data_IF_249642164508
#
_entry.id   IF_249642164508
#
_cell.length_a   1.000
_cell.length_b   1.000
_cell.length_c   1.000
_cell.angle_alpha   90.00
_cell.angle_beta   90.00
_cell.angle_gamma   90.00
#
_symmetry.space_group_name_H-M   'P 1'
#
loop_
_entity.id
_entity.type
_entity.pdbx_description
1 polymer ?
#
# COMPACT_ATOMS: atom_id res chain seq x y z
N UNK A 1 3.92 -28.11 -21.67
CA UNK A 1 4.60 -27.79 -20.86
C UNK A 1 4.59 -26.27 -20.51
N UNK A 2 4.97 -25.44 -19.53
CA UNK A 2 5.28 -24.04 -19.40
C UNK A 2 6.01 -23.69 -19.86
N UNK A 3 6.26 -22.18 -20.79
CA UNK A 3 7.33 -21.89 -20.79
C UNK A 3 7.89 -21.03 -20.20
N UNK A 4 7.66 -20.21 -19.38
CA UNK A 4 7.75 -19.39 -18.54
C UNK A 4 7.81 -19.63 -17.08
N UNK A 5 8.58 -19.48 -16.08
CA UNK A 5 8.53 -19.17 -14.68
C UNK A 5 8.62 -17.89 -14.00
N UNK A 6 7.44 -17.13 -13.57
CA UNK A 6 7.64 -15.87 -13.32
C UNK A 6 7.90 -16.13 -11.50
N UNK A 7 8.85 -15.63 -10.53
CA UNK A 7 8.69 -15.40 -9.48
C UNK A 7 8.86 -14.16 -8.55
N UNK A 8 8.47 -14.24 -7.50
CA UNK A 8 8.47 -12.42 -7.34
C UNK A 8 8.70 -12.96 -5.57
N UNK A 9 9.90 -11.85 -5.05
CA UNK A 9 10.31 -12.05 -3.65
C UNK A 9 10.23 -10.71 -3.36
N UNK A 10 9.11 -10.57 -1.91
CA UNK A 10 8.97 -9.02 -1.24
C UNK A 10 10.15 -8.81 -0.78
N UNK A 11 10.79 -7.34 -0.68
CA UNK A 11 11.68 -7.19 -0.46
C UNK A 11 11.68 -6.24 1.06
N UNK A 12 10.33 -5.14 1.00
CA UNK A 12 9.88 -4.91 1.88
C UNK A 12 8.92 -4.14 1.73
N UNK A 13 8.54 -4.06 3.05
CA UNK A 13 7.11 -3.56 3.30
C UNK A 13 7.22 -2.45 4.75
N UNK A 14 6.48 -1.15 3.95
CA UNK A 14 6.49 0.29 4.02
C UNK A 14 5.27 -0.18 5.53
N UNK A 15 4.79 0.47 6.04
CA UNK A 15 3.20 1.52 6.84
C UNK A 15 3.61 1.90 7.46
N UNK A 16 3.48 3.61 7.09
CA UNK A 16 3.45 4.60 8.06
C UNK A 16 2.22 5.49 8.63
N UNK A 17 2.10 5.41 9.40
CA UNK A 17 0.66 6.11 9.98
C UNK A 17 1.29 7.34 10.46
N UNK A 18 1.13 8.62 9.77
CA UNK A 18 1.34 9.99 10.37
C UNK A 18 0.46 11.03 10.99
N UNK A 19 -0.18 10.96 12.20
CA UNK A 19 -1.10 11.00 12.71
C UNK A 19 -0.50 13.18 12.62
N UNK A 20 0.43 13.72 11.88
CA UNK A 20 1.00 14.87 12.04
C UNK A 20 -0.03 15.79 11.38
N UNK A 21 -1.42 15.76 10.90
CA UNK A 21 -1.92 16.61 10.16
C UNK A 21 -2.35 16.92 10.77
N UNK A 22 -2.88 18.52 10.93
CA UNK A 22 -3.76 19.59 11.76
C UNK A 22 -4.80 19.11 12.35
N UNK A 23 -4.48 19.61 13.86
CA UNK A 23 -5.45 19.14 14.62
C UNK A 23 -6.73 20.36 15.54
N UNK A 24 -7.53 20.74 15.21
CA UNK A 24 -8.56 22.07 15.92
C UNK A 24 -9.01 21.16 16.57
N UNK A 25 -8.78 21.69 17.69
CA UNK A 25 -9.43 21.73 19.34
C UNK A 25 -10.14 22.66 19.53
N UNK A 26 -11.80 22.59 20.01
CA UNK A 26 -12.20 23.55 20.37
C UNK A 26 -12.76 22.83 21.95
N UNK A 27 -13.08 23.76 23.06
CA UNK A 27 -13.67 22.97 24.34
C UNK A 27 -14.80 22.07 24.10
N UNK A 28 -15.38 21.72 22.61
CA UNK A 28 -16.70 21.22 22.73
C UNK A 28 -16.09 20.03 21.16
N UNK A 29 -15.17 20.06 20.72
CA UNK A 29 -15.28 19.49 19.33
C UNK A 29 -13.79 19.41 19.43
N UNK A 30 -13.22 18.31 18.58
CA UNK A 30 -11.96 18.20 18.22
C UNK A 30 -12.33 17.50 16.98
N UNK A 31 -11.54 18.18 15.79
CA UNK A 31 -10.91 17.33 14.53
C UNK A 31 -9.45 16.88 14.01
N UNK A 32 -9.14 15.73 14.17
CA UNK A 32 -8.21 15.45 13.26
C UNK A 32 -7.77 15.12 12.18
N UNK A 33 -6.81 15.59 10.97
CA UNK A 33 -6.84 14.63 10.36
C UNK A 33 -5.38 13.97 10.24
N UNK A 34 -5.51 12.66 9.43
CA UNK A 34 -4.29 11.84 9.18
C UNK A 34 -3.95 11.39 7.94
N UNK A 35 -2.89 10.83 8.08
CA UNK A 35 -2.35 9.96 6.20
C UNK A 35 -1.99 8.94 7.19
N UNK A 36 -2.04 7.78 6.56
CA UNK A 36 -1.35 6.62 6.30
C UNK A 36 -0.96 6.48 4.85
N UNK A 37 0.06 5.78 5.18
CA UNK A 37 1.24 5.55 3.83
C UNK A 37 1.60 3.70 3.56
N UNK A 38 1.15 3.03 3.00
CA UNK A 38 1.49 1.48 2.45
C UNK A 38 2.41 1.58 1.29
N UNK A 39 3.15 1.30 1.38
CA UNK A 39 4.08 0.61 0.57
C UNK A 39 4.57 -1.25 0.47
N UNK A 40 4.86 -1.71 -0.77
CA UNK A 40 5.15 -2.72 -1.00
C UNK A 40 6.16 -2.88 -1.94
N UNK A 41 7.62 -3.71 -1.83
CA UNK A 41 8.35 -3.29 -2.87
C UNK A 41 8.82 -4.65 -3.23
N UNK A 42 8.36 -5.27 -4.90
CA UNK A 42 8.57 -6.78 -5.03
C UNK A 42 10.34 -6.64 -6.17
N UNK A 43 10.54 -7.69 -6.21
CA UNK A 43 11.79 -8.00 -6.97
C UNK A 43 10.96 -9.22 -7.68
N UNK A 44 10.87 -8.99 -9.33
CA UNK A 44 9.95 -9.83 -10.15
C UNK A 44 11.17 -10.31 -11.12
N UNK A 45 11.06 -11.77 -11.33
CA UNK A 45 12.21 -12.29 -12.57
C UNK A 45 11.32 -13.53 -12.85
N UNK A 46 11.61 -13.28 -14.38
CA UNK A 46 11.15 -14.35 -15.66
C UNK A 46 12.39 -15.39 -15.78
N UNK A 47 11.79 -16.89 -15.94
CA UNK A 47 13.03 -17.41 -16.21
C UNK A 47 12.19 -18.18 -17.46
N UNK A 48 12.93 -18.06 -18.65
CA UNK A 48 12.86 -19.31 -19.89
C UNK A 48 12.94 -20.66 -19.42
N UNK A 49 11.94 -21.63 -19.50
CA UNK A 49 12.24 -22.93 -18.60
C UNK A 49 12.71 -24.37 -19.88
N UNK A 50 13.20 -23.82 -21.08
CA UNK A 50 13.60 -24.20 -21.95
C UNK A 50 15.16 -24.46 -21.86
N UNK A 51 15.55 -22.75 -21.90
CA UNK A 51 16.89 -22.61 -20.92
C UNK A 51 17.69 -22.05 -20.09
N UNK A 52 16.50 -22.59 -19.14
CA UNK A 52 17.16 -22.25 -17.75
C UNK A 52 17.61 -20.33 -17.24
N UNK A 53 17.29 -19.59 -18.25
CA UNK A 53 18.05 -18.21 -18.49
C UNK A 53 17.05 -17.39 -17.64
N UNK A 54 17.06 -16.44 -16.93
CA UNK A 54 16.69 -15.20 -16.70
C UNK A 54 15.95 -14.05 -17.92
N UNK A 55 14.90 -14.13 -18.55
CA UNK A 55 15.11 -13.13 -19.24
C UNK A 55 14.57 -11.93 -19.08
N UNK A 56 13.75 -11.95 -17.81
CA UNK A 56 13.60 -10.38 -17.35
C UNK A 56 13.74 -10.48 -15.82
N UNK A 57 14.05 -9.22 -15.43
CA UNK A 57 14.24 -8.83 -13.80
C UNK A 57 14.12 -7.44 -13.34
N UNK A 58 12.92 -7.08 -13.08
CA UNK A 58 12.83 -5.31 -12.31
C UNK A 58 12.76 -5.77 -10.57
N UNK A 59 12.75 -4.55 -10.38
CA UNK A 59 12.27 -3.90 -9.00
C UNK A 59 10.90 -3.17 -9.11
N UNK A 60 9.83 -3.66 -8.69
CA UNK A 60 8.37 -3.17 -8.69
C UNK A 60 8.16 -2.56 -7.18
N UNK A 61 7.46 -1.48 -7.29
CA UNK A 61 7.06 -0.64 -6.35
C UNK A 61 5.49 -0.21 -5.97
N UNK A 62 4.69 -0.72 -4.91
CA UNK A 62 3.12 0.12 -4.95
C UNK A 62 3.34 0.83 -3.68
N UNK A 63 2.86 1.83 -3.72
CA UNK A 63 2.42 2.59 -3.04
C UNK A 63 0.85 3.02 -2.88
N UNK A 64 0.41 3.23 -1.88
CA UNK A 64 -1.26 3.79 -1.35
C UNK A 64 -1.15 4.72 -0.28
N UNK A 65 -1.48 5.69 -0.57
CA UNK A 65 -1.93 6.59 0.61
C UNK A 65 -3.08 7.37 0.79
N UNK A 66 -3.55 6.49 2.15
CA UNK A 66 -4.84 6.90 2.59
C UNK A 66 -4.95 8.11 3.37
N UNK A 67 -6.15 8.71 3.39
CA UNK A 67 -6.54 9.92 4.39
C UNK A 67 -7.02 9.50 5.19
N UNK A 68 -7.27 9.56 6.99
CA UNK A 68 -7.95 9.46 7.73
C UNK A 68 -8.62 10.96 8.19
N UNK A 69 -9.71 11.09 8.97
CA UNK A 69 -11.06 11.96 9.77
C UNK A 69 -10.74 11.79 10.63
N UNK A 70 -10.53 11.91 12.08
CA UNK A 70 -11.28 11.69 13.16
C UNK A 70 -11.69 12.97 13.76
N UNK A 71 -13.20 12.54 14.10
CA UNK A 71 -13.95 13.66 14.96
C UNK A 71 -14.55 13.42 16.19
N UNK A 72 -14.19 13.92 17.40
CA UNK A 72 -14.51 13.72 18.70
C UNK A 72 -15.16 14.68 19.46
N UNK A 73 -16.09 14.66 20.08
CA UNK A 73 -17.06 15.48 20.83
C UNK A 73 -16.42 15.45 22.19
N UNK A 74 -16.33 16.29 23.12
CA UNK A 74 -15.70 16.70 24.80
C UNK A 74 -17.18 17.51 25.29
N UNK A 75 -17.30 16.34 26.67
CA UNK A 75 -18.27 16.86 27.32
C UNK A 75 -18.67 16.93 28.59
N UNK A 76 -18.28 17.53 29.93
CA UNK A 76 -17.61 17.92 30.60
C UNK A 76 -16.69 16.75 31.11
N UNK A 77 -15.35 17.06 30.05
CA UNK A 77 -14.51 16.23 30.98
C UNK A 77 -14.39 14.50 29.94
N UNK A 78 -15.44 14.20 29.30
CA UNK A 78 -15.70 13.19 28.87
C UNK A 78 -15.61 13.46 27.31
N UNK A 79 -14.69 12.45 26.65
CA UNK A 79 -14.32 12.66 25.27
C UNK A 79 -14.98 11.87 24.64
N UNK A 80 -15.74 11.77 24.14
CA UNK A 80 -16.42 10.41 22.72
C UNK A 80 -15.76 10.82 21.53
N UNK A 81 -15.20 9.80 20.97
CA UNK A 81 -14.24 10.24 18.80
C UNK A 81 -15.15 9.21 18.17
N UNK A 82 -14.99 9.16 16.99
CA UNK A 82 -15.50 8.29 15.73
C UNK A 82 -14.15 8.48 14.84
N UNK A 83 -13.50 7.76 14.41
CA UNK A 83 -12.74 7.45 13.49
C UNK A 83 -12.68 6.93 12.44
N UNK A 84 -13.07 7.47 11.20
CA UNK A 84 -13.11 7.08 9.86
C UNK A 84 -11.32 6.36 9.40
N UNK A 85 -11.31 5.27 9.17
CA UNK A 85 -10.02 5.34 8.45
C UNK A 85 -10.50 4.12 7.37
N UNK A 86 -9.77 4.33 6.54
CA UNK A 86 -9.39 3.62 5.37
C UNK A 86 -8.85 2.18 5.76
N UNK A 87 -8.98 1.83 6.29
CA UNK A 87 -8.66 0.01 6.87
C UNK A 87 -7.76 -1.17 5.80
N UNK A 88 -7.54 -0.80 4.50
CA UNK A 88 -7.05 -1.72 3.37
C UNK A 88 -6.07 -1.15 2.84
N UNK A 89 -5.21 -0.56 3.14
CA UNK A 89 -3.87 0.50 2.69
C UNK A 89 -3.07 -0.37 2.10
N UNK A 90 -2.27 -1.07 2.66
CA UNK A 90 -1.03 -2.53 2.24
C UNK A 90 -2.19 -3.60 1.14
N UNK A 91 -3.46 -4.03 1.56
CA UNK A 91 -3.83 -4.71 0.46
C UNK A 91 -4.27 -4.15 -0.57
N UNK A 92 -4.75 -3.01 -0.93
CA UNK A 92 -4.55 -2.11 -1.80
C UNK A 92 -3.32 -1.99 -3.06
N UNK A 93 -2.59 -1.63 -1.97
CA UNK A 93 -1.11 -1.35 -2.67
C UNK A 93 -0.43 -2.76 -3.30
N UNK A 94 -0.90 -3.71 -2.28
CA UNK A 94 -0.36 -4.84 -2.79
C UNK A 94 -1.06 -5.28 -3.96
N UNK A 95 -2.20 -5.23 -4.15
CA UNK A 95 -3.21 -5.23 -5.49
C UNK A 95 -2.81 -4.66 -6.75
N UNK A 96 -2.33 -3.43 -6.55
CA UNK A 96 -2.15 -2.52 -7.49
C UNK A 96 -0.24 -2.56 -8.18
N UNK A 97 0.64 -3.35 -6.75
CA UNK A 97 1.71 -3.50 -7.08
C UNK A 97 1.11 -4.78 -8.50
N UNK A 98 0.54 -5.84 -7.88
CA UNK A 98 0.11 -6.98 -8.65
C UNK A 98 -0.10 -6.93 -9.89
N UNK A 99 -1.49 -5.99 -9.98
CA UNK A 99 -1.25 -5.40 -11.21
C UNK A 99 -0.32 -4.93 -12.58
N UNK A 100 0.15 -4.22 -11.68
CA UNK A 100 1.36 -3.70 -12.61
C UNK A 100 2.72 -4.87 -13.36
N UNK A 101 2.73 -6.01 -12.56
CA UNK A 101 3.41 -6.86 -12.43
C UNK A 101 2.86 -7.54 -13.77
N UNK A 102 1.37 -7.97 -13.65
CA UNK A 102 1.26 -8.50 -14.72
C UNK A 102 1.19 -7.77 -15.87
N UNK A 103 0.83 -6.20 -16.08
CA UNK A 103 1.14 -5.52 -17.26
C UNK A 103 2.67 -5.74 -17.57
N UNK A 104 3.67 -5.65 -16.90
CA UNK A 104 4.69 -5.76 -17.42
C UNK A 104 5.03 -7.28 -17.62
N UNK A 105 4.62 -8.29 -16.99
CA UNK A 105 4.75 -9.75 -17.62
C UNK A 105 4.14 -9.64 -19.06
N UNK A 106 2.63 -9.29 -19.32
CA UNK A 106 2.27 -9.76 -21.05
C UNK A 106 3.28 -8.25 -21.83
N UNK A 107 3.33 -7.76 -21.24
CA UNK A 107 4.55 -6.51 -22.54
C UNK A 107 5.74 -7.64 -22.82
N UNK A 108 6.25 -8.37 -22.00
CA UNK A 108 7.82 -9.12 -22.18
C UNK A 108 7.39 -10.59 -23.18
N UNK A 109 5.90 -11.48 -22.64
CA UNK A 109 5.34 -12.90 -23.20
C UNK A 109 4.87 -12.41 -24.06
N UNK A 110 4.14 -11.18 -24.85
CA UNK A 110 3.25 -11.03 -26.03
C UNK A 110 4.20 -11.11 -26.94
#
# INVERSE_FOLDING_TARGET
GIRYFVLGSVTDITEETNSGGGQVKTSMFSVAAGQSIASITLHLRVIDTTTGLVVYSKRLEGTLVGKSLNLGVHYAGIGVGGSKSVRTQLGNAAQKLLDKCAEDIIAITS
#
